data_IF_768295428009
#
_entry.id   IF_768295428009
#
_cell.length_a   1.000
_cell.length_b   1.000
_cell.length_c   1.000
_cell.angle_alpha   90.00
_cell.angle_beta   90.00
_cell.angle_gamma   90.00
#
_symmetry.space_group_name_H-M   'P 1'
#
loop_
_entity.id
_entity.type
_entity.pdbx_description
1 polymer ?
#
# COMPACT_ATOMS: atom_id res chain seq x y z
N UNK A 1 -3.10 5.06 12.00
CA UNK A 1 -5.12 4.69 12.73
C UNK A 1 -5.29 5.62 13.71
N UNK A 2 -4.73 6.20 14.96
CA UNK A 2 -5.57 7.15 15.61
C UNK A 2 -5.73 8.34 14.63
N UNK A 3 -4.92 8.85 14.12
CA UNK A 3 -5.04 10.21 13.09
C UNK A 3 -6.30 9.79 12.64
N UNK A 4 -6.70 8.73 12.02
CA UNK A 4 -8.02 8.36 11.35
C UNK A 4 -9.45 8.90 12.07
N UNK A 5 -9.18 8.16 13.32
CA UNK A 5 -10.27 8.35 14.41
C UNK A 5 -10.33 9.69 14.68
N UNK A 6 -8.72 9.98 15.29
CA UNK A 6 -9.15 11.59 15.62
C UNK A 6 -9.73 12.51 14.53
N UNK A 7 -9.87 12.64 12.98
CA UNK A 7 -10.48 12.99 11.88
C UNK A 7 -12.00 12.99 11.80
N UNK A 8 -12.50 11.75 12.68
CA UNK A 8 -13.76 11.13 12.34
C UNK A 8 -13.73 10.40 11.86
N UNK A 9 -13.06 9.49 11.01
CA UNK A 9 -12.89 8.69 10.33
C UNK A 9 -13.61 7.51 10.56
N UNK A 10 -14.35 6.97 10.08
CA UNK A 10 -15.10 5.41 10.10
C UNK A 10 -15.10 4.55 9.44
N UNK A 11 -14.51 3.47 10.11
CA UNK A 11 -14.08 2.04 9.98
C UNK A 11 -15.24 1.06 9.73
N UNK A 12 -15.15 -0.31 9.49
CA UNK A 12 -16.13 -0.74 9.14
C UNK A 12 -15.53 -2.17 9.14
N UNK A 13 -16.20 -3.42 10.21
CA UNK A 13 -15.88 -4.77 10.33
C UNK A 13 -15.49 -5.72 9.25
N UNK A 14 -14.55 -6.27 9.85
CA UNK A 14 -14.50 -7.33 7.92
C UNK A 14 -15.48 -8.15 7.22
N UNK A 15 -16.98 -8.30 8.30
CA UNK A 15 -17.99 -9.06 7.80
C UNK A 15 -18.48 -7.96 6.39
N UNK A 16 -18.06 -6.61 6.85
CA UNK A 16 -18.59 -5.85 5.16
C UNK A 16 -18.02 -6.65 3.83
N UNK A 17 -16.78 -7.16 3.94
CA UNK A 17 -16.30 -7.64 2.73
C UNK A 17 -16.85 -8.99 1.79
N UNK A 18 -17.77 -9.61 2.53
CA UNK A 18 -18.62 -10.88 1.71
C UNK A 18 -20.34 -10.00 1.13
N UNK A 19 -20.00 -8.40 1.57
CA UNK A 19 -21.75 -7.95 0.86
C UNK A 19 -21.44 -7.90 -0.71
N UNK A 20 -20.92 -8.70 -1.39
CA UNK A 20 -20.62 -8.53 -3.05
C UNK A 20 -20.16 -7.38 -3.49
N UNK A 21 -19.28 -6.38 -2.92
CA UNK A 21 -18.34 -4.93 -3.74
C UNK A 21 -17.39 -5.71 -3.65
N UNK A 22 -16.54 -4.81 -4.78
CA UNK A 22 -15.42 -5.18 -4.99
C UNK A 22 -14.14 -4.48 -4.09
N UNK A 23 -13.39 -5.29 -4.22
CA UNK A 23 -12.28 -5.13 -2.70
C UNK A 23 -11.04 -4.26 -3.51
N UNK A 24 -10.92 -3.41 -2.39
CA UNK A 24 -8.95 -2.77 -2.82
C UNK A 24 -8.02 -3.11 -1.51
N UNK A 25 -7.04 -3.87 -1.93
CA UNK A 25 -6.05 -4.17 -1.08
C UNK A 25 -4.89 -3.06 -1.23
N UNK A 26 -4.63 -2.76 0.04
CA UNK A 26 -3.86 -1.45 -0.08
C UNK A 26 -2.74 -1.42 0.97
N UNK A 27 -1.68 -0.81 0.82
CA UNK A 27 -0.67 -0.60 2.36
C UNK A 27 -0.22 -2.08 3.50
N UNK A 28 0.25 -2.84 2.77
CA UNK A 28 0.23 -4.01 3.22
C UNK A 28 0.89 -5.42 2.49
N UNK A 29 1.27 -6.46 2.88
CA UNK A 29 1.91 -7.57 2.25
C UNK A 29 0.98 -8.56 2.27
N UNK A 30 0.42 -9.40 0.72
CA UNK A 30 -0.17 -9.73 0.39
C UNK A 30 -0.67 -10.76 0.85
N UNK A 31 -0.18 -11.74 1.44
CA UNK A 31 -0.42 -12.84 2.30
C UNK A 31 -1.09 -12.59 3.53
N UNK A 32 -0.95 -11.13 4.16
CA UNK A 32 -1.74 -10.57 4.96
C UNK A 32 -2.74 -10.28 4.92
N UNK A 33 -3.19 -9.98 4.16
CA UNK A 33 -4.81 -9.83 3.22
C UNK A 33 -5.70 -11.27 2.72
N UNK A 34 -4.55 -12.17 3.27
CA UNK A 34 -5.30 -13.70 2.49
C UNK A 34 -6.41 -14.36 3.54
N UNK A 35 -5.60 -14.24 4.99
CA UNK A 35 -6.66 -14.49 6.01
C UNK A 35 -8.21 -13.97 6.37
N UNK A 36 -7.96 -12.98 5.79
CA UNK A 36 -9.00 -11.54 5.97
C UNK A 36 -9.99 -12.39 4.45
N UNK A 37 -9.57 -12.49 3.44
CA UNK A 37 -9.81 -13.04 1.85
C UNK A 37 -10.86 -14.39 1.66
N UNK A 38 -10.17 -15.52 2.52
CA UNK A 38 -10.22 -17.01 2.43
C UNK A 38 -11.56 -17.39 2.62
N UNK A 39 -12.23 -16.37 3.38
CA UNK A 39 -13.62 -16.46 4.18
C UNK A 39 -14.45 -15.83 3.17
N UNK A 40 -14.50 -15.45 2.05
CA UNK A 40 -15.20 -14.40 1.35
C UNK A 40 -16.01 -15.95 0.66
N UNK A 41 -17.52 -15.89 0.55
CA UNK A 41 -18.57 -16.80 -0.50
C UNK A 41 -18.51 -15.73 -1.51
N UNK A 42 -18.58 -14.28 -1.47
CA UNK A 42 -19.10 -13.52 -2.62
C UNK A 42 -18.26 -13.48 -3.88
N UNK A 43 -18.72 -13.38 -4.96
CA UNK A 43 -17.50 -13.17 -6.14
C UNK A 43 -17.00 -11.92 -6.32
N UNK A 44 -16.66 -11.32 -5.55
CA UNK A 44 -16.22 -9.85 -5.84
C UNK A 44 -14.67 -9.69 -6.40
N UNK A 45 -14.25 -8.72 -7.05
CA UNK A 45 -13.45 -8.42 -7.57
C UNK A 45 -12.55 -8.01 -6.66
N UNK A 46 -10.76 -8.58 -6.86
CA UNK A 46 -10.28 -7.99 -5.88
C UNK A 46 -9.40 -7.46 -6.71
N UNK A 47 -8.79 -6.42 -6.22
CA UNK A 47 -7.62 -5.69 -6.77
C UNK A 47 -6.19 -5.40 -5.93
N UNK A 48 -5.16 -5.14 -6.08
CA UNK A 48 -4.01 -5.62 -5.54
C UNK A 48 -3.46 -3.99 -5.66
N UNK A 49 -3.25 -3.04 -4.81
CA UNK A 49 -2.64 -1.77 -4.91
C UNK A 49 -1.25 -2.09 -4.06
N UNK A 50 0.20 -2.35 -4.93
CA UNK A 50 1.08 -2.81 -4.07
C UNK A 50 2.33 -2.14 -4.81
N UNK A 51 3.48 -2.02 -4.47
CA UNK A 51 4.72 -1.60 -5.14
C UNK A 51 5.58 -2.85 -5.23
N UNK A 52 5.67 -3.48 -4.46
CA UNK A 52 5.81 -5.25 -4.70
C UNK A 52 5.00 -5.92 -5.67
N UNK A 53 5.83 -6.02 -6.82
CA UNK A 53 5.62 -7.09 -7.77
C UNK A 53 5.17 -8.43 -7.40
N UNK A 54 4.41 -9.12 -7.01
CA UNK A 54 4.37 -10.25 -6.32
C UNK A 54 2.93 -10.56 -5.83
N UNK A 55 2.12 -11.42 -6.82
CA UNK A 55 0.88 -11.78 -6.26
C UNK A 55 0.69 -13.23 -6.50
N UNK A 56 0.87 -13.84 -5.53
CA UNK A 56 0.43 -15.24 -6.03
C UNK A 56 -1.31 -15.95 -5.66
N UNK A 57 -2.00 -15.02 -5.75
CA UNK A 57 -3.61 -15.15 -5.59
C UNK A 57 -4.45 -15.17 -6.55
N UNK A 58 -3.94 -14.50 -7.68
CA UNK A 58 -4.62 -13.93 -8.95
C UNK A 58 -5.34 -12.94 -9.11
N UNK A 59 -5.81 -12.01 -7.73
CA UNK A 59 -5.35 -10.80 -8.09
C UNK A 59 -5.18 -9.93 -9.12
N UNK A 60 -6.06 -8.56 -9.35
CA UNK A 60 -5.74 -7.58 -10.14
C UNK A 60 -4.98 -6.51 -9.32
N UNK A 61 -3.66 -6.61 -9.82
CA UNK A 61 -2.83 -6.36 -9.32
C UNK A 61 -2.12 -4.86 -10.19
N UNK A 62 -2.27 -3.83 -9.87
CA UNK A 62 -1.78 -2.47 -10.23
C UNK A 62 -0.07 -2.08 -9.33
N UNK A 63 0.85 -1.87 -9.96
CA UNK A 63 1.92 -1.71 -9.49
C UNK A 63 2.38 -0.30 -9.57
N UNK A 64 3.10 0.25 -8.21
CA UNK A 64 3.30 2.16 -7.74
C UNK A 64 4.43 1.98 -7.70
N UNK A 65 4.98 3.43 -7.84
CA UNK A 65 6.28 3.85 -7.08
C UNK A 65 6.63 3.47 -5.39
N UNK A 66 7.52 2.55 -5.09
CA UNK A 66 7.49 2.91 -3.37
C UNK A 66 7.71 4.29 -2.70
N UNK A 67 6.68 4.15 -2.06
CA UNK A 67 7.02 5.58 -1.00
C UNK A 67 6.38 6.64 -1.39
N UNK A 68 4.82 6.07 -2.66
CA UNK A 68 4.47 7.06 -3.21
C UNK A 68 2.25 6.69 -3.01
N UNK A 69 2.60 6.28 -1.69
CA UNK A 69 1.29 5.77 -0.90
C UNK A 69 0.37 6.77 -0.48
N UNK A 70 0.88 7.74 0.03
CA UNK A 70 0.02 9.02 -0.01
C UNK A 70 -0.42 9.81 -1.86
N UNK A 71 0.35 9.52 -2.60
CA UNK A 71 0.08 9.77 -3.94
C UNK A 71 -1.01 9.21 -4.46
N UNK A 72 -0.81 7.75 -4.37
CA UNK A 72 -2.19 6.95 -4.26
C UNK A 72 -3.61 6.81 -4.09
N UNK A 73 -3.10 7.14 -2.88
CA UNK A 73 -4.31 7.19 -1.79
C UNK A 73 -5.23 8.92 -2.39
N UNK A 74 -4.69 10.33 -3.01
CA UNK A 74 -5.14 11.15 -3.41
C UNK A 74 -6.04 10.94 -4.79
N UNK A 75 -4.84 10.80 -5.35
CA UNK A 75 -5.33 10.17 -6.90
C UNK A 75 -7.16 9.03 -6.87
N UNK A 76 -7.14 8.23 -5.73
CA UNK A 76 -8.28 6.99 -5.10
C UNK A 76 -9.38 8.13 -5.22
N UNK A 77 -8.91 8.80 -4.05
CA UNK A 77 -9.94 10.18 -3.53
C UNK A 77 -10.36 11.21 -4.59
N UNK A 78 -9.35 11.63 -5.73
CA UNK A 78 -9.94 12.37 -6.85
C UNK A 78 -10.90 11.36 -8.08
N UNK A 79 -10.40 10.22 -8.49
CA UNK A 79 -11.45 9.32 -9.28
C UNK A 79 -12.51 8.87 -8.94
N UNK A 80 -12.59 8.45 -7.21
CA UNK A 80 -13.94 8.01 -6.53
C UNK A 80 -14.58 9.66 -6.69
N UNK A 81 -14.24 10.62 -6.53
CA UNK A 81 -14.94 12.09 -6.19
C UNK A 81 -15.76 12.22 -7.36
N UNK A 82 -14.92 12.30 -8.07
CA UNK A 82 -15.48 12.90 -9.99
C UNK A 82 -16.72 11.71 -10.20
N UNK A 83 -16.47 10.33 -10.09
CA UNK A 83 -17.26 9.13 -10.28
C UNK A 83 -18.70 9.73 -10.12
N UNK A 84 -19.08 10.25 -8.80
CA UNK A 84 -20.50 10.69 -8.39
C UNK A 84 -20.69 12.19 -8.35
N UNK A 85 -21.37 12.58 -8.66
CA UNK A 85 -21.68 14.24 -9.00
C UNK A 85 -22.45 14.22 -7.79
N UNK A 86 -23.22 13.78 -7.15
CA UNK A 86 -24.59 14.02 -5.88
C UNK A 86 -23.20 14.61 -5.03
N UNK A 87 -22.14 14.17 -4.74
CA UNK A 87 -20.86 14.23 -3.74
C UNK A 87 -21.13 15.69 -3.44
N UNK A 88 -21.71 16.41 -2.37
CA UNK A 88 -21.16 18.26 -2.17
C UNK A 88 -20.38 18.25 -0.80
N UNK A 89 -19.75 17.31 -0.38
CA UNK A 89 -18.63 17.49 0.38
C UNK A 89 -17.82 18.75 0.02
N UNK A 90 -17.33 19.86 1.06
CA UNK A 90 -17.17 20.84 0.77
C UNK A 90 -15.50 20.34 0.32
N UNK A 91 -15.16 20.08 1.86
CA UNK A 91 -13.63 19.30 2.13
C UNK A 91 -13.28 18.72 1.17
N UNK A 92 -13.71 17.62 0.75
CA UNK A 92 -13.23 16.89 -0.53
C UNK A 92 -12.96 17.47 -1.80
N UNK A 93 -14.23 18.08 -1.84
CA UNK A 93 -13.97 19.17 -3.34
C UNK A 93 -13.41 19.76 -3.55
N UNK A 94 -13.03 20.63 -2.34
CA UNK A 94 -11.03 21.67 -2.26
C UNK A 94 -9.72 20.41 -1.72
N UNK A 95 -10.26 19.62 -1.76
CA UNK A 95 -8.70 18.53 -1.59
C UNK A 95 -8.54 18.41 -3.23
N UNK A 96 -9.56 17.80 -3.88
CA UNK A 96 -9.33 17.15 -5.23
C UNK A 96 -9.19 18.09 -6.34
N UNK A 97 -9.46 19.51 -5.73
CA UNK A 97 -8.94 20.48 -7.08
C UNK A 97 -7.61 21.01 -6.38
N UNK A 98 -7.32 20.56 -5.38
CA UNK A 98 -5.49 21.04 -5.49
C UNK A 98 -4.68 19.88 -6.06
N UNK A 99 -5.49 18.83 -6.07
CA UNK A 99 -4.62 17.78 -7.04
C UNK A 99 -3.59 18.04 -8.00
N UNK A 100 -2.64 18.06 -8.58
CA UNK A 100 -2.00 17.65 -9.80
C UNK A 100 -2.32 16.46 -10.10
N UNK A 101 -3.19 15.94 -10.65
CA UNK A 101 -3.34 14.55 -11.47
C UNK A 101 -2.31 14.06 -12.14
N UNK A 102 -2.04 14.65 -13.25
CA UNK A 102 -0.88 14.07 -14.23
C UNK A 102 0.31 14.31 -13.78
N UNK A 103 0.74 15.48 -12.22
CA UNK A 103 2.14 14.76 -11.98
C UNK A 103 1.90 13.82 -11.31
N UNK A 104 0.92 13.39 -10.20
CA UNK A 104 1.10 12.68 -9.42
C UNK A 104 1.18 11.33 -9.94
N UNK A 105 0.34 11.07 -11.08
CA UNK A 105 -0.12 9.63 -11.45
C UNK A 105 1.26 9.62 -12.57
N UNK A 106 2.16 10.22 -12.85
CA UNK A 106 3.31 10.24 -13.66
C UNK A 106 4.11 9.65 -12.40
N UNK A 107 4.66 10.42 -11.18
CA UNK A 107 5.40 10.82 -10.35
C UNK A 107 5.20 9.15 -9.72
N UNK A 108 4.08 8.37 -9.24
CA UNK A 108 3.61 7.47 -8.69
C UNK A 108 3.62 6.13 -9.62
N UNK A 109 3.41 6.06 -10.55
CA UNK A 109 3.59 5.80 -11.61
C UNK A 109 2.26 4.71 -11.28
N UNK A 110 1.02 4.74 -11.33
CA UNK A 110 -0.10 4.65 -10.93
C UNK A 110 -0.75 5.09 -12.02
N UNK A 111 -1.30 4.91 -13.24
CA UNK A 111 -1.78 5.16 -14.51
C UNK A 111 -3.53 5.30 -14.30
N UNK A 112 -4.10 6.71 -14.94
CA UNK A 112 -5.49 7.01 -15.31
C UNK A 112 -6.39 5.91 -15.66
N UNK A 113 -5.99 4.89 -16.49
CA UNK A 113 -6.68 3.51 -17.08
C UNK A 113 -6.99 2.79 -15.57
N UNK A 114 -5.97 2.74 -15.22
CA UNK A 114 -5.34 1.48 -13.67
C UNK A 114 -6.98 2.16 -12.73
N UNK A 115 -6.84 3.34 -12.86
CA UNK A 115 -7.66 4.36 -11.41
C UNK A 115 -9.12 4.18 -11.99
N UNK A 116 -9.52 4.06 -13.42
CA UNK A 116 -10.68 4.11 -13.84
C UNK A 116 -11.50 2.57 -13.61
N UNK A 117 -10.08 1.71 -14.25
CA UNK A 117 -10.92 0.30 -13.74
C UNK A 117 -11.04 0.13 -12.57
N UNK A 118 -10.70 0.81 -11.14
CA UNK A 118 -11.41 0.81 -9.55
C UNK A 118 -12.68 1.49 -9.51
N UNK A 119 -12.90 2.41 -10.19
CA UNK A 119 -13.55 3.56 -10.42
C UNK A 119 -14.73 3.34 -10.76
N UNK A 120 -14.69 2.42 -11.75
CA UNK A 120 -15.72 1.49 -12.76
C UNK A 120 -16.42 0.34 -11.58
N UNK A 121 -15.64 -0.20 -10.83
CA UNK A 121 -16.10 -1.43 -9.75
C UNK A 121 -16.64 -0.42 -8.97
N UNK A 122 -16.57 0.66 -8.56
CA UNK A 122 -16.89 1.49 -7.01
C UNK A 122 -18.29 2.08 -7.45
N UNK A 123 -18.65 2.18 -8.68
CA UNK A 123 -19.35 2.65 -9.14
C UNK A 123 -20.82 1.54 -9.60
N UNK A 124 -20.38 0.84 -9.76
CA UNK A 124 -21.34 -0.48 -10.71
C UNK A 124 -21.42 -1.50 -8.88
N UNK A 125 -20.62 -1.57 -7.97
CA UNK A 125 -20.90 -2.45 -7.05
C UNK A 125 -20.68 -1.79 -5.43
N UNK A 126 -20.30 -0.68 -5.26
CA UNK A 126 -19.70 0.00 -4.38
C UNK A 126 -17.90 -0.83 -4.09
N UNK A 127 -17.16 -0.37 -3.05
CA UNK A 127 -16.12 -0.25 -2.70
C UNK A 127 -15.49 -0.74 -1.80
N UNK A 128 -15.16 -2.05 -1.03
CA UNK A 128 -14.06 -2.25 0.21
C UNK A 128 -12.55 -2.28 0.73
N UNK A 129 -12.48 -0.53 0.78
CA UNK A 129 -10.97 -0.79 0.87
C UNK A 129 -10.29 -1.48 2.38
N UNK A 130 -9.35 -2.57 2.10
CA UNK A 130 -8.46 -3.27 3.00
C UNK A 130 -7.22 -2.62 3.25
N UNK A 131 -7.11 -1.96 4.35
CA UNK A 131 -5.72 -0.96 4.64
C UNK A 131 -4.81 -2.00 5.30
N UNK A 132 -3.86 -2.18 5.12
CA UNK A 132 -2.85 -3.12 5.84
C UNK A 132 -1.82 -2.33 6.43
N UNK A 133 -0.96 -2.61 7.62
CA UNK A 133 -0.69 -1.99 8.73
C UNK A 133 0.71 -1.33 8.74
N UNK A 134 1.42 -1.23 7.27
CA UNK A 134 2.29 -1.38 6.84
C UNK A 134 2.65 0.72 6.93
N UNK A 135 1.26 0.85 5.80
CA UNK A 135 1.14 2.69 6.06
C UNK A 135 0.77 3.27 7.43
N UNK A 136 1.02 2.24 8.50
CA UNK A 136 1.51 3.33 9.90
C UNK A 136 3.03 3.79 9.84
N UNK A 137 3.43 3.42 9.33
CA UNK A 137 5.25 3.49 9.36
C UNK A 137 5.61 4.16 8.04
N UNK A 138 4.74 4.70 6.97
CA UNK A 138 5.26 5.62 6.37
C UNK A 138 5.32 7.16 6.54
N UNK A 139 6.21 7.70 6.02
CA UNK A 139 6.48 9.27 6.29
C UNK A 139 5.42 9.97 6.42
N UNK A 140 4.34 9.65 5.61
CA UNK A 140 3.24 10.27 5.14
C UNK A 140 2.28 9.92 5.83
N UNK A 141 2.39 8.98 6.91
CA UNK A 141 0.77 7.62 7.46
C UNK A 141 -0.07 8.96 7.98
N UNK A 142 0.35 10.11 8.75
CA UNK A 142 -0.63 11.20 9.14
C UNK A 142 -1.31 11.57 7.92
N UNK A 143 -1.03 12.33 6.99
CA UNK A 143 -1.42 12.46 6.02
C UNK A 143 -2.65 11.50 5.37
N UNK A 144 -2.28 10.58 4.92
CA UNK A 144 -2.73 9.20 4.27
C UNK A 144 -4.56 8.83 5.12
N UNK A 145 -3.65 9.36 6.52
CA UNK A 145 -4.90 8.68 7.56
C UNK A 145 -5.81 9.63 7.51
N UNK A 146 -5.07 11.21 7.09
CA UNK A 146 -6.67 11.99 7.28
C UNK A 146 -7.70 12.23 5.92
N UNK A 147 -6.97 11.46 4.73
CA UNK A 147 -7.22 11.73 3.40
C UNK A 147 -8.48 10.11 3.70
N UNK A 148 -7.92 9.18 4.19
CA UNK A 148 -8.82 7.70 4.22
C UNK A 148 -9.86 8.56 5.13
N UNK A 149 -9.83 9.21 6.35
CA UNK A 149 -10.73 9.71 7.32
C UNK A 149 -12.13 10.58 6.39
N UNK A 150 -11.63 11.54 5.41
CA UNK A 150 -12.53 12.38 4.44
C UNK A 150 -13.09 11.19 3.65
N UNK A 151 -12.52 10.45 2.68
CA UNK A 151 -13.30 9.11 2.17
C UNK A 151 -13.94 8.53 3.18
N UNK A 152 -14.23 8.42 4.25
CA UNK A 152 -14.77 7.57 5.40
C UNK A 152 -16.04 7.89 5.25
N UNK A 153 -16.19 9.37 5.81
CA UNK A 153 -16.99 10.25 6.16
C UNK A 153 -18.17 10.69 4.71
N UNK A 154 -17.01 10.82 4.10
CA UNK A 154 -18.01 11.62 2.67
C UNK A 154 -18.60 10.12 1.42
N UNK A 155 -17.70 8.83 1.36
CA UNK A 155 -18.21 8.42 0.34
C UNK A 155 -19.07 7.19 0.84
N UNK A 156 -20.04 6.93 0.75
CA UNK A 156 -20.98 6.24 1.60
C UNK A 156 -20.88 4.73 0.71
N UNK A 157 -20.58 4.96 -0.05
CA UNK A 157 -20.16 3.11 -0.96
C UNK A 157 -19.20 2.82 -1.07
N UNK A 158 -18.33 3.62 -0.61
CA UNK A 158 -16.68 3.10 0.30
C UNK A 158 -16.90 2.88 1.40
N UNK A 159 -16.31 1.47 1.94
CA UNK A 159 -16.01 0.87 3.14
C UNK A 159 -14.84 1.02 3.51
N UNK A 160 -14.27 1.06 4.74
CA UNK A 160 -13.00 1.30 4.99
C UNK A 160 -12.27 0.03 5.86
N UNK A 161 -11.69 -1.04 5.68
CA UNK A 161 -11.26 -2.13 7.03
C UNK A 161 -10.02 -1.78 7.35
N UNK A 162 -9.86 -1.82 8.49
CA UNK A 162 -8.36 -2.26 8.84
C UNK A 162 -7.81 -3.45 9.33
N UNK A 163 -6.40 -4.18 9.15
CA UNK A 163 -6.40 -5.29 9.18
C UNK A 163 -6.18 -5.60 10.93
N UNK A 164 -5.84 -5.00 11.39
CA UNK A 164 -5.72 -4.85 12.86
C UNK A 164 -6.21 -4.22 13.56
N UNK A 165 -7.27 -3.40 13.87
CA UNK A 165 -7.97 -2.71 14.75
C UNK A 165 -9.53 -3.26 15.22
N UNK A 166 -9.73 -3.33 16.66
CA UNK A 166 -10.55 -3.07 17.37
C UNK A 166 -11.23 -2.01 17.58
N UNK A 167 -12.41 -1.07 16.74
CA UNK A 167 -12.85 -0.31 16.41
C UNK A 167 -13.19 0.68 17.87
N UNK A 168 -12.60 1.65 17.86
CA UNK A 168 -12.58 2.81 19.01
C UNK A 168 -12.09 3.89 18.73
N UNK A 169 -13.41 4.89 18.82
CA UNK A 169 -12.57 6.31 18.62
C UNK A 169 -13.99 7.21 19.36
N UNK A 170 -13.37 7.92 19.88
CA UNK A 170 -14.45 9.03 20.28
C UNK A 170 -13.93 10.29 19.21
N UNK A 171 -14.67 11.28 18.72
CA UNK A 171 -13.92 11.82 17.86
C UNK A 171 -13.88 13.90 18.62
N UNK A 172 -12.94 14.25 18.49
CA UNK A 172 -12.79 15.91 18.98
C UNK A 172 -11.90 16.66 17.79
N UNK A 173 -10.82 16.54 16.69
CA UNK A 173 -10.84 17.61 15.73
C UNK A 173 -10.54 17.06 14.15
N UNK A 174 -10.83 18.30 13.47
CA UNK A 174 -10.58 17.48 12.13
C UNK A 174 -9.36 18.73 11.90
N UNK A 175 -7.98 17.99 11.57
CA UNK A 175 -7.10 18.75 11.28
C UNK A 175 -6.75 18.50 9.96
N UNK A 176 -6.60 19.62 9.25
CA UNK A 176 -5.88 20.12 8.11
C UNK A 176 -5.21 18.45 7.45
N UNK A 177 -5.28 18.56 6.19
CA UNK A 177 -4.70 17.85 4.63
C UNK A 177 -3.83 18.76 4.56
N UNK A 178 -2.11 18.25 4.57
CA UNK A 178 -1.19 19.25 3.88
C UNK A 178 -1.39 18.75 2.54
N UNK A 179 -1.19 19.70 1.81
CA UNK A 179 -0.59 19.71 0.50
C UNK A 179 0.36 18.68 0.14
N UNK A 180 0.46 17.64 -1.14
CA UNK A 180 1.32 16.53 -0.97
C UNK A 180 2.45 17.32 -1.39
N UNK A 181 3.57 16.94 -0.32
CA UNK A 181 4.73 17.48 -1.16
C UNK A 181 6.14 16.95 -2.04
N UNK A 182 6.82 16.86 -2.60
CA UNK A 182 7.45 16.22 -3.56
C UNK A 182 7.49 14.16 -3.12
N UNK A 183 7.31 13.72 -4.17
CA UNK A 183 7.47 12.36 -4.27
C UNK A 183 9.06 12.19 -3.60
N UNK A 184 9.53 11.15 -3.19
CA UNK A 184 10.59 10.37 -2.79
C UNK A 184 11.06 9.63 -3.65
N UNK A 185 12.01 9.57 -4.21
CA UNK A 185 12.32 8.69 -5.27
C UNK A 185 13.20 8.11 -4.52
N UNK A 186 12.58 6.22 -4.91
CA UNK A 186 13.74 5.34 -4.27
C UNK A 186 14.50 4.48 -5.69
N UNK A 187 15.06 5.34 -5.89
CA UNK A 187 16.25 4.96 -7.06
C UNK A 187 17.71 3.57 -6.77
N UNK A 188 17.33 3.03 -7.12
CA UNK A 188 18.25 1.77 -6.80
C UNK A 188 17.41 0.09 -6.78
N UNK A 189 17.93 -0.45 -5.69
CA UNK A 189 17.17 -1.95 -4.82
C UNK A 189 16.77 -1.51 -4.02
N UNK A 190 15.84 -2.00 -3.63
CA UNK A 190 14.22 -2.08 -2.76
C UNK A 190 14.27 -3.39 -2.11
N UNK A 191 14.31 -3.42 -0.71
CA UNK A 191 13.18 -4.71 -0.26
C UNK A 191 12.05 -4.08 0.58
N UNK A 192 11.28 -5.00 0.54
CA UNK A 192 10.02 -5.10 1.12
C UNK A 192 10.43 -5.90 2.64
N UNK A 193 10.24 -5.75 3.49
CA UNK A 193 10.35 -6.29 4.76
C UNK A 193 8.96 -6.87 5.41
N UNK A 194 8.20 -7.79 5.35
CA UNK A 194 7.19 -8.22 5.89
C UNK A 194 7.28 -8.10 7.67
N UNK A 195 5.69 -7.90 7.86
CA UNK A 195 5.80 -7.94 9.41
C UNK A 195 6.34 -9.49 10.02
N UNK A 196 5.09 -10.65 9.12
CA UNK A 196 5.53 -12.24 9.93
C UNK A 196 6.02 -12.60 8.73
N UNK A 197 7.03 -13.04 9.63
CA UNK A 197 8.06 -13.99 8.21
C UNK A 197 8.16 -15.45 8.67
N UNK A 198 7.84 -16.16 8.12
CA UNK A 198 8.04 -17.71 7.93
C UNK A 198 9.20 -18.59 7.85
N UNK A 199 10.12 -17.42 7.45
CA UNK A 199 11.50 -17.90 7.34
C UNK A 199 12.46 -16.35 7.64
N UNK A 200 13.80 -16.51 7.85
CA UNK A 200 14.53 -15.41 8.32
C UNK A 200 15.98 -15.71 7.36
N UNK A 201 16.62 -14.37 7.25
CA UNK A 201 18.09 -14.10 6.45
C UNK A 201 17.87 -14.95 5.10
N UNK A 202 17.16 -14.76 4.39
CA UNK A 202 16.56 -14.74 2.91
C UNK A 202 15.94 -13.83 2.08
N UNK A 203 16.42 -13.33 1.09
CA UNK A 203 16.33 -12.49 -0.17
C UNK A 203 15.89 -12.73 -1.06
N UNK A 204 14.33 -12.69 -0.82
CA UNK A 204 13.75 -13.50 -2.54
C UNK A 204 13.66 -12.00 -3.03
N UNK A 205 13.97 -12.62 -4.31
CA UNK A 205 14.22 -11.34 -5.30
C UNK A 205 13.73 -12.17 -7.00
N UNK A 206 13.56 -10.45 -7.67
CA UNK A 206 13.29 -10.96 -9.30
C UNK A 206 14.75 -11.35 -9.84
N UNK A 207 14.36 -11.82 -11.12
CA UNK A 207 15.72 -12.10 -12.36
C UNK A 207 16.19 -10.81 -12.14
N UNK A 208 15.30 -9.57 -12.84
CA UNK A 208 15.71 -8.16 -12.82
C UNK A 208 16.81 -7.58 -11.61
N UNK A 209 16.19 -7.84 -10.65
CA UNK A 209 17.02 -7.82 -9.44
C UNK A 209 18.24 -8.05 -9.31
N UNK A 210 18.52 -9.39 -9.55
CA UNK A 210 19.60 -10.60 -9.55
C UNK A 210 20.57 -9.53 -10.98
N UNK A 211 20.38 -9.18 -11.70
CA UNK A 211 20.94 -8.87 -12.95
C UNK A 211 21.46 -7.44 -12.50
N UNK A 212 20.48 -6.40 -12.07
CA UNK A 212 20.96 -5.46 -11.81
C UNK A 212 22.02 -5.33 -10.30
N UNK A 213 21.74 -5.91 -9.26
CA UNK A 213 22.57 -6.18 -8.56
C UNK A 213 24.12 -7.03 -8.40
N UNK A 214 24.05 -7.28 -9.78
CA UNK A 214 25.24 -8.24 -10.16
C UNK A 214 25.45 -9.81 -9.22
N UNK A 215 24.19 -10.20 -8.54
CA UNK A 215 24.41 -11.25 -7.41
C UNK A 215 23.82 -12.46 -8.28
N UNK A 216 23.99 -13.57 -8.21
CA UNK A 216 23.48 -14.87 -8.04
C UNK A 216 22.61 -15.36 -7.61
N UNK A 217 21.98 -16.07 -8.15
CA UNK A 217 20.81 -17.01 -6.99
C UNK A 217 21.59 -18.24 -6.49
N UNK A 218 21.48 -18.38 -4.87
CA UNK A 218 21.79 -18.77 -4.11
C UNK A 218 23.23 -18.12 -3.26
N UNK A 219 23.42 -17.04 -3.66
CA UNK A 219 24.70 -16.40 -3.18
C UNK A 219 23.77 -15.95 -1.41
N UNK A 220 25.09 -16.01 -1.07
CA UNK A 220 24.93 -15.30 0.28
C UNK A 220 25.75 -14.08 0.22
N UNK A 221 24.77 -12.96 1.05
CA UNK A 221 24.74 -11.53 0.34
C UNK A 221 24.94 -10.95 2.07
N UNK A 222 25.14 -9.72 2.16
CA UNK A 222 24.77 -8.90 3.92
C UNK A 222 24.54 -7.44 2.88
N UNK A 223 23.10 -7.44 2.95
CA UNK A 223 22.19 -6.70 2.88
C UNK A 223 22.43 -5.42 3.40
N UNK A 224 22.40 -4.71 3.38
CA UNK A 224 22.63 -3.46 4.03
C UNK A 224 21.65 -2.17 3.96
N UNK A 225 20.56 -1.98 5.04
CA UNK A 225 19.31 -1.10 4.99
C UNK A 225 19.64 0.41 5.26
N UNK A 226 18.70 1.52 4.55
CA UNK A 226 18.82 3.12 4.67
C UNK A 226 19.57 3.85 6.28
N UNK A 227 18.96 2.28 7.19
CA UNK A 227 19.25 2.63 8.60
C UNK A 227 20.44 2.25 9.05
N UNK A 228 21.19 1.65 8.48
CA UNK A 228 22.55 0.84 8.23
C UNK A 228 23.02 -0.05 8.91
N UNK A 229 21.15 -0.76 9.44
CA UNK A 229 21.44 -2.51 10.07
C UNK A 229 21.49 -3.35 8.83
N UNK A 230 22.42 -4.43 9.07
CA UNK A 230 22.97 -5.34 8.08
C UNK A 230 22.04 -6.37 8.25
N UNK A 231 22.22 -7.36 7.66
CA UNK A 231 21.35 -8.94 7.48
C UNK A 231 22.06 -9.17 6.34
N UNK A 232 22.64 -10.43 6.91
CA UNK A 232 23.54 -11.67 6.14
C UNK A 232 22.04 -12.42 5.94
N UNK A 233 22.16 -13.15 4.46
CA UNK A 233 20.66 -13.27 4.15
C UNK A 233 21.44 -14.06 3.12
N UNK A 234 20.66 -15.18 2.68
CA UNK A 234 20.68 -15.91 1.38
C UNK A 234 20.05 -15.52 0.17
N UNK A 235 20.59 -14.91 -0.78
CA UNK A 235 19.76 -14.93 -1.98
C UNK A 235 18.85 -16.02 -2.97
N UNK A 236 18.29 -15.36 -2.95
CA UNK A 236 17.17 -16.66 -3.24
C UNK A 236 15.99 -16.52 -4.57
N UNK A 237 16.44 -16.18 -6.01
CA UNK A 237 15.38 -15.71 -7.49
C UNK A 237 13.99 -16.54 -6.98
N UNK A 238 12.46 -16.01 -7.27
CA UNK A 238 11.90 -15.94 -7.59
C UNK A 238 11.12 -15.48 -8.93
N UNK A 239 10.61 -16.87 -9.24
CA UNK A 239 9.83 -16.28 -10.94
C UNK A 239 8.33 -15.49 -10.81
N UNK A 240 7.36 -15.50 -9.09
CA UNK A 240 6.86 -14.95 -9.40
C UNK A 240 7.26 -13.69 -9.14
N UNK A 241 8.15 -13.18 -8.34
CA UNK A 241 8.49 -12.07 -8.38
C UNK A 241 8.93 -11.02 -9.82
N UNK A 242 8.71 -9.63 -9.81
CA UNK A 242 9.14 -9.09 -11.31
C UNK A 242 9.55 -7.38 -10.57
N UNK A 243 10.09 -7.47 -11.70
CA UNK A 243 10.87 -5.56 -11.09
C UNK A 243 12.19 -5.51 -10.10
N UNK A 244 12.48 -4.40 -9.41
CA UNK A 244 13.66 -4.15 -8.99
C UNK A 244 12.82 -4.23 -7.05
N UNK A 245 12.28 -4.60 -6.63
CA UNK A 245 11.52 -4.90 -5.48
C UNK A 245 11.83 -6.22 -4.63
N UNK A 246 12.17 -6.39 -4.07
CA UNK A 246 12.88 -7.94 -3.53
C UNK A 246 11.83 -8.08 -2.21
N UNK A 247 12.05 -9.26 -1.21
CA UNK A 247 11.45 -9.70 0.06
C UNK A 247 12.61 -9.80 0.62
N UNK A 248 12.34 -8.99 1.66
CA UNK A 248 13.86 -9.45 2.58
C UNK A 248 13.02 -10.56 4.12
N UNK A 249 13.27 -11.23 4.36
CA UNK A 249 12.72 -11.89 4.95
C UNK A 249 13.71 -12.09 6.52
N UNK A 250 13.21 -11.06 7.42
CA UNK A 250 14.07 -10.69 8.51
C UNK A 250 13.33 -9.85 9.83
N UNK A 251 13.35 -10.05 10.56
CA UNK A 251 13.14 -9.84 11.95
C UNK A 251 12.40 -7.93 11.68
N UNK A 252 11.58 -7.99 11.74
CA UNK A 252 10.81 -6.26 11.80
C UNK A 252 11.21 -5.71 12.45
N UNK A 253 12.17 -6.19 13.86
CA UNK A 253 12.94 -4.93 14.28
C UNK A 253 14.32 -4.44 14.01
N UNK A 254 14.78 -5.05 12.63
CA UNK A 254 15.53 -4.17 11.84
C UNK A 254 15.27 -3.78 10.92
N UNK A 255 14.23 -2.88 10.99
CA UNK A 255 13.85 -1.66 10.24
C UNK A 255 13.97 -0.54 11.67
N UNK A 256 14.29 -1.06 12.63
CA UNK A 256 13.76 0.31 13.77
C UNK A 256 12.87 1.28 13.98
N UNK A 257 11.16 0.81 13.59
CA UNK A 257 10.17 0.98 13.09
C UNK A 257 10.31 2.20 12.14
N UNK A 258 11.52 2.29 11.04
CA UNK A 258 11.24 2.50 9.45
C UNK A 258 9.91 2.01 8.66
N UNK A 259 9.70 2.77 7.56
CA UNK A 259 9.07 2.17 6.23
C UNK A 259 9.22 0.50 6.11
N UNK A 260 8.64 -0.04 5.74
CA UNK A 260 8.45 -1.31 5.32
C UNK A 260 9.19 -1.83 4.17
N UNK A 261 9.15 -0.77 3.51
CA UNK A 261 10.09 -0.55 1.71
C UNK A 261 11.65 -0.02 2.00
N UNK A 262 12.59 -0.47 2.05
CA UNK A 262 13.67 -0.23 2.15
C UNK A 262 14.84 0.56 1.47
N UNK A 263 15.34 1.47 0.63
CA UNK A 263 16.92 1.12 -0.28
C UNK A 263 17.92 0.31 0.52
N UNK A 264 18.79 -0.33 -0.26
CA UNK A 264 19.59 -1.28 -0.15
C UNK A 264 20.61 -1.34 -1.04
N UNK A 265 21.74 -1.55 -0.39
CA UNK A 265 23.46 -1.79 -0.91
C UNK A 265 23.34 -3.26 -0.65
N UNK A 266 23.93 -4.05 -1.60
CA UNK A 266 24.25 -5.55 -1.43
C UNK A 266 25.77 -5.68 -1.49
N UNK A 267 26.39 -6.66 -0.73
CA UNK A 267 27.68 -7.12 -0.82
C UNK A 267 28.11 -8.66 -0.57
N UNK A 268 28.63 -9.09 -1.21
CA UNK A 268 29.07 -10.47 -1.44
C UNK A 268 29.64 -10.76 -0.03
N UNK A 269 29.33 -12.30 1.17
CA UNK A 269 30.17 -12.91 1.88
C UNK A 269 30.92 -13.34 1.54
N UNK A 270 32.07 -13.10 1.61
CA UNK A 270 33.83 -14.12 1.19
C UNK A 270 33.56 -15.29 2.11
#
# INVERSE_FOLDING_TARGET
>A
MQTFFKNGGIACEKNVLDMGQDILLFGGFVESFKGVLEKLESKSNVFLLSPLHFNPYNFTQFVYEVGSEEAVIALLAYGLSCSNQSIKDKALQEFVKMLDVGYLASECNFAEEELEEIVKGYVERGLVLVVGLDLATHKNASNIAKILALLSVTLRDLKIVFLNSEVNGIPLSREEIKPLGDLKSYDGLVVYVPKESKEINVLEVSQQFCKVSKMQDGAKVKVKLESNQEVLAQMRCNVMLKGMVGILWASREVLQNSFCYQLVSLSKVA
#
